data_IF_602697539881
#
_entry.id   IF_602697539881
#
_cell.length_a   1.000
_cell.length_b   1.000
_cell.length_c   1.000
_cell.angle_alpha   90.00
_cell.angle_beta   90.00
_cell.angle_gamma   90.00
#
_symmetry.space_group_name_H-M   'P 1'
#
loop_
_entity.id
_entity.type
_entity.pdbx_description
1 polymer ?
#
# COMPACT_ATOMS: atom_id res chain seq x y z
N UNK A 1 -13.31 -1.14 6.43
CA UNK A 1 -11.92 -0.86 5.96
C UNK A 1 -11.20 -0.96 6.92
N UNK A 2 -10.15 -1.28 5.34
CA UNK A 2 -8.68 -1.09 6.61
C UNK A 2 -7.86 -0.12 7.17
N UNK A 3 -7.42 -0.05 8.23
CA UNK A 3 -6.74 1.27 8.70
C UNK A 3 -5.49 1.10 9.27
N UNK A 4 -4.41 1.46 8.94
CA UNK A 4 -3.11 1.53 10.02
C UNK A 4 -3.06 1.57 11.23
N UNK A 5 -2.40 0.18 11.86
CA UNK A 5 -2.85 0.23 13.68
C UNK A 5 -1.35 1.32 13.67
N UNK A 6 -1.15 1.81 14.86
CA UNK A 6 -0.06 2.52 15.83
C UNK A 6 0.60 1.61 15.97
N UNK A 7 2.07 1.42 16.45
CA UNK A 7 2.93 0.74 16.74
C UNK A 7 2.93 -0.73 16.16
N UNK A 8 2.85 -0.55 14.45
CA UNK A 8 3.00 -2.10 13.96
C UNK A 8 3.97 -0.88 12.25
N UNK A 9 4.52 -2.01 11.71
CA UNK A 9 5.27 -1.51 10.66
C UNK A 9 4.36 -2.99 9.46
N UNK A 10 4.22 -2.02 8.21
CA UNK A 10 3.94 -2.04 7.39
C UNK A 10 4.80 -2.34 5.99
N UNK A 11 4.68 -2.80 5.17
CA UNK A 11 5.37 -3.05 3.77
C UNK A 11 4.30 -2.93 2.62
N UNK A 12 4.41 -2.02 1.66
CA UNK A 12 3.79 -2.18 0.37
C UNK A 12 3.88 -3.69 -0.49
N UNK A 13 2.58 -4.16 -0.62
CA UNK A 13 2.52 -5.57 -0.99
C UNK A 13 1.81 -5.51 -2.68
N UNK A 14 2.41 -5.25 -3.72
CA UNK A 14 2.12 -5.59 -5.44
C UNK A 14 0.97 -6.70 -5.27
N UNK A 15 0.97 -7.76 -4.74
CA UNK A 15 -0.61 -8.48 -4.54
C UNK A 15 -1.52 -7.99 -4.10
N UNK A 16 -1.92 -7.04 -3.05
CA UNK A 16 -2.80 -6.35 -2.26
C UNK A 16 -2.96 -5.65 -2.90
N UNK A 17 -2.40 -4.99 -3.72
CA UNK A 17 -2.45 -3.71 -4.56
C UNK A 17 -3.01 -4.08 -6.18
N UNK A 18 -2.56 -5.61 -6.57
CA UNK A 18 -3.54 -5.39 -8.09
C UNK A 18 -4.75 -6.09 -7.50
N UNK A 19 -4.98 -6.32 -5.83
CA UNK A 19 -6.11 -7.59 -5.78
C UNK A 19 -7.07 -6.09 -5.45
N UNK A 20 -6.93 -4.95 -4.74
CA UNK A 20 -7.77 -3.39 -4.28
C UNK A 20 -8.30 -3.25 -6.08
N UNK A 21 -7.48 -2.99 -6.68
CA UNK A 21 -7.25 -2.47 -8.13
C UNK A 21 -8.40 -3.57 -9.26
N UNK A 22 -8.54 -4.55 -8.75
CA UNK A 22 -10.03 -5.09 -9.27
C UNK A 22 -10.76 -5.41 -9.04
N UNK A 23 -10.97 -5.38 -7.73
CA UNK A 23 -11.94 -5.04 -6.68
C UNK A 23 -12.79 -4.01 -7.21
N UNK A 24 -11.93 -2.89 -7.38
CA UNK A 24 -12.55 -1.28 -7.55
C UNK A 24 -12.74 -1.00 -9.07
N UNK A 25 -12.58 -2.01 -9.54
CA UNK A 25 -12.24 -2.06 -11.14
C UNK A 25 -11.48 -0.86 -12.07
N UNK A 26 -10.01 -0.37 -11.52
CA UNK A 26 -9.22 0.48 -11.40
C UNK A 26 -7.92 -0.93 -12.59
N UNK A 27 -8.06 -0.05 -13.72
CA UNK A 27 -6.40 -0.77 -14.31
C UNK A 27 -5.57 -0.80 -13.77
N UNK A 28 -4.09 -1.49 -13.47
CA UNK A 28 -3.14 -1.02 -12.98
C UNK A 28 -1.70 -1.18 -14.20
N UNK A 29 -1.98 -2.09 -15.68
CA UNK A 29 -1.61 -2.64 -15.64
C UNK A 29 0.00 -1.22 -16.59
N UNK A 30 -1.26 0.30 -16.90
CA UNK A 30 -0.31 1.12 -17.37
C UNK A 30 0.81 1.92 -15.95
N UNK A 31 0.48 1.21 -15.12
CA UNK A 31 1.36 1.55 -13.77
C UNK A 31 2.62 1.01 -12.95
N UNK A 32 3.23 1.37 -13.17
CA UNK A 32 4.69 0.96 -12.57
C UNK A 32 5.45 1.25 -11.50
N UNK A 33 4.61 2.56 -10.93
CA UNK A 33 5.14 2.78 -10.02
C UNK A 33 4.96 2.09 -8.60
N UNK A 34 4.07 1.36 -8.25
CA UNK A 34 3.68 0.43 -7.23
C UNK A 34 4.83 -1.11 -7.44
N UNK A 35 5.69 -1.24 -8.84
CA UNK A 35 6.75 -2.43 -8.86
C UNK A 35 7.45 -1.69 -7.98
N UNK A 36 7.74 -0.01 -7.73
CA UNK A 36 9.04 0.14 -7.49
C UNK A 36 9.01 0.34 -5.67
N UNK A 37 7.52 0.35 -5.30
CA UNK A 37 7.15 0.21 -3.66
C UNK A 37 6.57 -0.80 -3.18
N UNK A 38 7.35 -2.33 -4.09
CA UNK A 38 6.99 -3.35 -3.59
C UNK A 38 7.79 -3.89 -2.33
N UNK A 39 7.53 -4.56 -1.05
CA UNK A 39 8.05 -4.51 -0.21
C UNK A 39 8.95 -3.65 0.77
N UNK A 40 8.80 -2.34 0.19
CA UNK A 40 9.42 -1.34 0.56
C UNK A 40 8.73 -0.68 2.26
N UNK A 41 9.54 -0.44 3.03
CA UNK A 41 8.55 0.12 4.48
C UNK A 41 7.56 0.71 4.35
N UNK A 42 6.31 1.07 4.37
CA UNK A 42 5.51 2.56 4.39
C UNK A 42 6.08 3.37 5.96
N UNK A 43 5.73 4.49 5.48
CA UNK A 43 5.71 5.90 6.50
C UNK A 43 4.48 6.10 6.42
N UNK A 44 3.95 5.97 7.44
CA UNK A 44 2.33 5.82 8.42
C UNK A 44 2.31 7.54 8.76
N UNK A 45 1.40 7.90 7.60
CA UNK A 45 1.14 9.25 8.06
C UNK A 45 -0.46 10.03 9.45
N UNK A 46 -1.22 8.77 8.76
CA UNK A 46 -2.19 9.01 9.96
C UNK A 46 -2.53 7.13 9.37
N UNK A 47 -4.02 7.40 10.47
CA UNK A 47 -4.39 5.57 9.90
C UNK A 47 -5.06 5.36 8.40
N UNK A 48 -5.51 6.14 7.60
CA UNK A 48 -5.71 6.60 6.45
C UNK A 48 -4.94 6.18 5.15
N UNK A 49 -3.64 7.10 5.88
CA UNK A 49 -2.49 7.21 4.48
C UNK A 49 -1.15 6.85 5.09
N UNK A 50 -0.41 6.02 4.04
CA UNK A 50 1.12 6.17 4.47
C UNK A 50 1.90 6.50 2.91
N UNK A 51 3.08 6.62 2.91
CA UNK A 51 3.92 6.87 1.97
C UNK A 51 5.16 6.08 2.00
N UNK A 52 5.51 5.68 0.74
CA UNK A 52 6.16 4.96 0.58
C UNK A 52 7.27 6.02 -1.01
N UNK A 53 8.36 6.62 0.06
CA UNK A 53 9.04 7.60 -0.97
C UNK A 53 8.19 8.97 -1.03
N UNK A 54 7.85 9.11 -2.11
CA UNK A 54 7.07 10.20 -2.90
C UNK A 54 5.21 9.67 -2.87
N UNK A 55 5.36 8.33 -3.08
CA UNK A 55 3.98 7.87 -3.49
C UNK A 55 3.47 7.73 -2.09
N UNK A 56 1.83 8.05 -2.31
CA UNK A 56 0.82 7.70 -1.36
C UNK A 56 0.27 6.25 -1.55
N UNK A 57 -0.05 5.98 -0.26
CA UNK A 57 -0.70 3.88 -0.38
C UNK A 57 -1.70 4.29 1.00
N UNK A 58 -2.53 3.46 0.25
CA UNK A 58 -3.49 3.13 1.23
C UNK A 58 -3.30 1.84 2.18
N UNK A 59 -3.87 1.57 3.26
CA UNK A 59 -3.63 0.83 4.20
C UNK A 59 -4.05 -0.79 3.41
N UNK A 60 -5.42 -0.63 2.34
CA UNK A 60 -5.66 -2.19 1.73
C UNK A 60 -4.13 -2.28 1.27
N UNK A 61 -3.48 -1.63 0.20
CA UNK A 61 -2.36 -2.02 -0.41
C UNK A 61 -0.82 -2.79 0.62
N UNK A 62 -1.26 -2.26 1.72
CA UNK A 62 -0.05 -3.15 2.80
C UNK A 62 -0.15 -4.04 3.85
N UNK A 63 0.41 -4.63 3.85
CA UNK A 63 0.34 -5.78 5.10
C UNK A 63 1.64 -5.11 6.29
N UNK A 64 1.15 -6.10 6.95
CA UNK A 64 2.07 -6.07 8.74
C UNK A 64 3.19 -6.90 8.56
N UNK A 65 4.25 -5.72 9.13
CA UNK A 65 5.58 -7.06 9.21
C UNK A 65 5.86 -6.98 10.85
N UNK A 66 5.87 -8.16 10.89
CA UNK A 66 6.21 -8.61 12.38
C UNK A 66 8.19 -8.29 12.55
#
# INVERSE_FOLDING_TARGET
MRKFRQGLKYVFTTKNFKKDCKKIGVSYRQLNWYKLCNGREVNIINQSHGMVGVFSVAPEWCKVVK
#
